data_IF_749804213658
#
_entry.id   IF_749804213658
#
_cell.length_a   1.000
_cell.length_b   1.000
_cell.length_c   1.000
_cell.angle_alpha   90.00
_cell.angle_beta   90.00
_cell.angle_gamma   90.00
#
_symmetry.space_group_name_H-M   'P 1'
#
loop_
_entity.id
_entity.type
_entity.pdbx_description
1 polymer ?
#
# COMPACT_ATOMS: atom_id res chain seq x y z
N UNK A 1 -9.43 -10.85 17.60
CA UNK A 1 -8.07 -11.56 17.67
C UNK A 1 -7.25 -10.35 16.99
N UNK A 2 -7.49 -9.91 15.99
CA UNK A 2 -6.73 -8.90 15.19
C UNK A 2 -5.49 -8.34 15.98
N UNK A 3 -6.32 -7.52 17.12
CA UNK A 3 -5.56 -7.00 18.13
C UNK A 3 -4.30 -7.92 18.47
N UNK A 4 -4.12 -8.80 19.02
CA UNK A 4 -3.26 -9.30 19.46
C UNK A 4 -1.97 -9.81 18.55
N UNK A 5 -1.92 -9.36 17.49
CA UNK A 5 -1.34 -9.49 16.65
C UNK A 5 -0.47 -8.36 16.43
N UNK A 6 -0.78 -7.53 16.53
CA UNK A 6 0.21 -6.12 16.74
C UNK A 6 0.57 -5.49 17.99
N UNK A 7 0.77 -6.23 19.00
CA UNK A 7 1.29 -5.81 20.47
C UNK A 7 2.66 -5.32 20.88
N UNK A 8 2.80 -4.29 21.59
CA UNK A 8 4.25 -3.83 21.91
C UNK A 8 5.34 -3.28 20.95
N UNK A 9 5.73 -3.54 20.23
CA UNK A 9 6.44 -2.97 18.83
C UNK A 9 6.17 -3.04 17.39
N UNK A 10 5.56 -3.60 17.81
CA UNK A 10 4.55 -4.06 16.34
C UNK A 10 3.05 -3.22 15.85
N UNK A 11 2.89 -2.34 17.01
CA UNK A 11 1.41 -1.86 17.21
C UNK A 11 1.51 -0.90 16.25
N UNK A 12 2.30 -0.09 16.13
CA UNK A 12 2.07 1.13 14.57
C UNK A 12 2.45 0.44 13.36
N UNK A 13 2.42 -1.22 13.17
CA UNK A 13 1.82 -1.89 12.11
C UNK A 13 0.37 -2.07 11.93
N UNK A 14 -0.40 -2.12 12.84
CA UNK A 14 -1.52 -2.08 13.15
C UNK A 14 -2.66 -1.30 13.41
N UNK A 15 -2.19 -0.56 13.43
CA UNK A 15 -2.71 0.98 13.81
C UNK A 15 -4.26 1.19 12.77
N UNK A 16 -3.53 0.96 11.47
CA UNK A 16 -4.84 1.57 10.44
C UNK A 16 -5.54 0.08 10.61
N UNK A 17 -5.59 -0.68 11.25
CA UNK A 17 -6.54 -2.14 11.07
C UNK A 17 -7.70 -1.75 12.15
N UNK A 18 -8.74 -1.81 11.23
CA UNK A 18 -10.11 -1.42 11.84
C UNK A 18 -10.74 -3.20 12.46
N UNK A 19 -11.36 -2.84 13.88
CA UNK A 19 -11.47 -4.12 14.40
C UNK A 19 -13.31 -4.11 13.92
N UNK A 20 -13.85 -5.40 13.70
CA UNK A 20 -15.11 -5.99 12.98
C UNK A 20 -16.08 -5.08 13.80
N UNK A 21 -15.82 -5.27 14.62
CA UNK A 21 -16.99 -4.77 15.71
C UNK A 21 -16.71 -2.84 15.90
N UNK A 22 -16.24 -2.39 15.47
CA UNK A 22 -15.12 -0.62 15.70
C UNK A 22 -16.46 -0.13 15.32
N UNK A 23 -17.40 0.18 16.76
CA UNK A 23 -18.43 0.69 16.47
C UNK A 23 -18.15 2.09 17.59
N UNK A 24 -17.03 2.87 16.94
CA UNK A 24 -17.05 4.18 17.74
C UNK A 24 -17.96 5.54 17.20
N UNK A 25 -18.22 6.01 18.50
CA UNK A 25 -19.46 6.78 18.12
C UNK A 25 -19.00 8.08 17.09
N UNK A 26 -17.57 8.11 17.12
CA UNK A 26 -17.70 8.92 15.80
C UNK A 26 -17.14 8.33 14.54
N UNK A 27 -18.33 7.38 14.22
CA UNK A 27 -18.35 6.57 13.09
C UNK A 27 -18.23 7.00 11.60
N UNK A 28 -17.12 7.03 11.05
CA UNK A 28 -16.36 7.38 9.62
C UNK A 28 -17.29 6.37 9.31
N UNK A 29 -17.84 6.74 7.70
CA UNK A 29 -18.56 5.60 6.89
C UNK A 29 -17.28 4.83 6.55
N UNK A 30 -17.45 3.52 6.75
CA UNK A 30 -16.31 2.35 6.53
C UNK A 30 -17.22 2.03 5.25
N UNK A 31 -16.23 2.10 3.76
CA UNK A 31 -16.98 1.43 2.48
C UNK A 31 -16.24 0.39 2.18
N UNK A 32 -17.66 -0.24 1.27
CA UNK A 32 -16.73 -1.18 0.37
C UNK A 32 -15.40 -1.05 -0.81
N UNK A 33 -14.30 -1.56 -0.52
CA UNK A 33 -12.89 -0.87 -1.11
C UNK A 33 -13.68 -1.37 -2.91
N UNK A 34 -14.51 -2.33 -3.44
CA UNK A 34 -15.08 -2.44 -4.67
C UNK A 34 -16.01 -1.21 -5.35
N UNK A 35 -16.69 -0.54 -3.96
CA UNK A 35 -17.88 0.65 -4.61
C UNK A 35 -17.17 1.68 -4.47
N UNK A 36 -16.25 1.81 -3.86
CA UNK A 36 -14.85 3.03 -3.60
C UNK A 36 -14.32 3.13 -5.24
N UNK A 37 -14.04 2.21 -5.86
CA UNK A 37 -13.43 2.08 -7.31
C UNK A 37 -14.04 2.24 -8.34
N UNK A 38 -15.63 2.61 -7.65
CA UNK A 38 -16.63 2.89 -8.96
C UNK A 38 -16.28 4.43 -9.76
N UNK A 39 -16.19 4.56 -10.91
CA UNK A 39 -16.22 6.25 -11.41
C UNK A 39 -16.64 7.01 -10.50
N UNK A 40 -17.64 7.22 -10.56
CA UNK A 40 -18.37 8.19 -10.25
C UNK A 40 -18.38 8.51 -8.27
N UNK A 41 -17.86 7.14 -8.23
CA UNK A 41 -17.80 7.29 -6.50
C UNK A 41 -16.19 7.78 -6.29
N UNK A 42 -15.30 7.38 -6.98
CA UNK A 42 -14.04 8.21 -7.48
C UNK A 42 -13.50 9.78 -7.64
N UNK A 43 -14.82 9.74 -8.85
CA UNK A 43 -15.11 11.48 -8.58
C UNK A 43 -15.37 12.21 -7.96
N UNK A 44 -16.27 12.11 -6.76
CA UNK A 44 -16.89 12.12 -5.75
C UNK A 44 -15.76 12.47 -4.63
N UNK A 45 -14.78 11.44 -4.42
CA UNK A 45 -13.78 11.08 -3.17
C UNK A 45 -12.79 12.35 -3.53
N UNK A 46 -11.98 12.36 -5.42
CA UNK A 46 -11.23 13.19 -5.71
C UNK A 46 -11.60 14.86 -5.54
N UNK A 47 -12.66 14.97 -6.05
CA UNK A 47 -13.36 16.58 -6.03
C UNK A 47 -13.50 16.57 -4.27
N UNK A 48 -13.96 16.34 -3.63
CA UNK A 48 -14.00 16.13 -1.95
C UNK A 48 -12.24 16.98 -1.71
N UNK A 49 -11.47 15.86 -2.27
CA UNK A 49 -10.28 16.21 -1.56
C UNK A 49 -9.57 17.44 -1.94
N UNK A 50 -9.44 17.49 -3.62
CA UNK A 50 -8.52 18.17 -4.39
C UNK A 50 -9.23 19.11 -4.76
N UNK A 51 -10.59 19.58 -4.74
CA UNK A 51 -11.43 20.53 -5.28
C UNK A 51 -11.24 20.32 -6.90
N UNK A 52 -12.53 21.27 -7.42
CA UNK A 52 -12.49 20.94 -8.85
C UNK A 52 -11.42 21.65 -10.62
N UNK A 53 -10.79 22.73 -9.29
CA UNK A 53 -10.01 23.28 -10.10
C UNK A 53 -8.42 22.25 -10.76
N UNK A 54 -8.31 21.25 -9.79
CA UNK A 54 -6.97 20.22 -9.93
C UNK A 54 -7.52 19.03 -10.32
N UNK A 55 -8.97 19.02 -9.84
CA UNK A 55 -9.80 17.65 -11.29
C UNK A 55 -9.14 17.66 -12.71
N UNK A 56 -9.55 18.04 -13.58
CA UNK A 56 -9.62 17.97 -14.74
C UNK A 56 -8.14 18.05 -15.35
N UNK A 57 -7.18 18.83 -14.77
CA UNK A 57 -5.52 19.15 -15.44
C UNK A 57 -4.71 18.08 -14.62
N UNK A 58 -5.00 17.23 -13.27
CA UNK A 58 -4.14 16.87 -12.41
C UNK A 58 -4.65 15.66 -12.15
N UNK A 59 -5.64 14.93 -12.56
CA UNK A 59 -6.59 13.38 -12.21
C UNK A 59 -5.16 12.60 -12.27
N UNK A 60 -3.75 12.12 -13.09
CA UNK A 60 -2.88 11.69 -12.45
C UNK A 60 -2.20 11.62 -11.66
N UNK A 61 -1.94 12.43 -10.71
CA UNK A 61 -1.36 13.06 -9.82
C UNK A 61 -2.15 12.60 -8.15
N UNK A 62 -3.50 13.40 -8.56
CA UNK A 62 -4.65 13.13 -7.28
C UNK A 62 -4.87 11.73 -7.15
N UNK A 63 -4.98 10.64 -8.02
CA UNK A 63 -5.02 9.33 -8.15
C UNK A 63 -3.83 8.63 -7.57
N UNK A 64 -2.54 8.90 -8.31
CA UNK A 64 -1.83 8.61 -7.45
C UNK A 64 -0.93 8.64 -5.91
N UNK A 65 -1.69 10.20 -5.27
CA UNK A 65 -1.75 10.33 -4.22
C UNK A 65 -2.82 9.66 -3.01
N UNK A 66 -4.17 9.42 -3.82
CA UNK A 66 -4.69 8.46 -2.98
C UNK A 66 -4.73 7.04 -3.27
N UNK A 67 -4.21 6.42 -4.04
CA UNK A 67 -3.42 5.45 -4.07
C UNK A 67 -2.01 4.94 -2.51
N UNK A 68 -1.57 6.09 -2.69
CA UNK A 68 -0.08 6.20 -1.88
C UNK A 68 -1.26 6.20 -0.20
N UNK A 69 -2.21 6.54 0.29
CA UNK A 69 -2.82 6.93 1.60
C UNK A 69 -3.65 5.21 1.62
N UNK A 70 -4.17 4.41 0.68
CA UNK A 70 -4.54 2.95 0.41
C UNK A 70 -3.24 1.83 0.98
N UNK A 71 -2.26 2.34 -0.16
CA UNK A 71 -1.02 1.09 0.19
C UNK A 71 -0.82 1.36 1.87
N UNK A 72 -0.99 2.88 2.27
CA UNK A 72 -0.78 2.73 4.09
C UNK A 72 -1.12 2.11 5.03
N UNK A 73 -2.84 2.16 4.67
CA UNK A 73 -3.26 1.38 5.13
C UNK A 73 -3.40 0.00 5.57
N UNK A 74 -3.17 -0.41 3.82
CA UNK A 74 -3.08 -2.23 4.07
C UNK A 74 -1.77 -3.10 4.14
N UNK A 75 -0.85 -2.24 3.56
CA UNK A 75 0.67 -3.19 3.26
C UNK A 75 1.38 -3.54 4.52
N UNK A 76 1.54 -2.79 5.86
CA UNK A 76 2.10 -2.50 7.05
C UNK A 76 1.30 -4.17 7.92
N UNK A 77 0.00 -3.83 7.99
CA UNK A 77 -0.44 -5.30 8.41
C UNK A 77 -0.88 -6.45 8.14
N UNK A 78 -0.66 -6.11 6.67
CA UNK A 78 -0.91 -7.62 6.25
C UNK A 78 0.99 -8.14 6.25
N UNK A 79 1.69 -7.39 5.57
CA UNK A 79 2.96 -7.51 6.07
C UNK A 79 3.39 -8.34 6.70
N UNK A 80 3.16 -7.28 7.83
CA UNK A 80 3.64 -7.86 9.28
C UNK A 80 2.65 -9.31 9.76
N UNK A 81 1.56 -9.25 9.76
CA UNK A 81 1.02 -10.52 9.87
C UNK A 81 1.67 -11.85 10.01
N UNK A 82 1.44 -11.80 7.99
CA UNK A 82 2.14 -12.70 7.42
C UNK A 82 3.67 -13.42 7.82
N UNK A 83 4.62 -12.25 7.61
CA UNK A 83 6.21 -12.40 7.98
C UNK A 83 6.09 -12.58 9.74
N UNK A 84 5.74 -12.18 10.89
CA UNK A 84 5.58 -12.52 12.32
C UNK A 84 5.06 -13.63 12.73
N UNK A 85 3.96 -13.73 12.73
CA UNK A 85 2.33 -14.44 12.90
C UNK A 85 2.47 -15.97 11.86
N UNK A 86 2.23 -15.51 10.79
CA UNK A 86 1.84 -16.73 9.37
C UNK A 86 0.62 -16.62 9.22
N UNK A 87 -0.29 -15.25 9.91
CA UNK A 87 -1.42 -14.81 9.75
C UNK A 87 -1.85 -14.34 8.62
N UNK A 88 -3.02 -14.47 7.88
CA UNK A 88 -3.44 -14.18 6.59
C UNK A 88 -4.95 -13.73 6.93
N UNK A 89 -5.52 -12.49 5.89
CA UNK A 89 -6.76 -12.08 5.52
C UNK A 89 -7.27 -12.59 4.20
N UNK A 90 -8.76 -12.68 3.85
CA UNK A 90 -8.64 -13.06 2.64
C UNK A 90 -8.85 -11.39 1.84
N UNK A 91 -8.16 -10.82 0.77
CA UNK A 91 -7.90 -9.21 0.37
C UNK A 91 -8.74 -9.12 -1.09
N UNK A 92 -9.61 -9.93 -1.46
CA UNK A 92 -10.19 -9.65 -2.22
C UNK A 92 -10.46 -8.54 -2.28
N UNK A 93 -11.24 -7.22 -3.52
CA UNK A 93 -11.63 -6.11 -3.18
C UNK A 93 -13.24 -6.04 -2.73
N UNK A 94 -13.62 -6.90 -2.51
CA UNK A 94 -15.12 -7.51 -2.01
C UNK A 94 -14.65 -7.45 -0.35
N UNK A 95 -13.75 -7.93 -0.20
CA UNK A 95 -13.50 -8.25 1.08
C UNK A 95 -12.47 -7.27 1.98
N UNK A 96 -12.35 -6.19 1.35
CA UNK A 96 -11.79 -5.28 1.59
C UNK A 96 -12.99 -3.65 1.99
N UNK A 97 -12.90 -2.99 2.80
CA UNK A 97 -13.21 -1.99 3.37
C UNK A 97 -12.58 -0.49 3.64
N UNK A 98 -12.68 0.31 3.49
CA UNK A 98 -12.41 1.38 3.85
C UNK A 98 -12.68 2.67 4.98
N UNK A 99 -12.12 3.06 6.11
CA UNK A 99 -12.78 4.41 6.89
C UNK A 99 -12.25 4.93 5.96
N UNK A 100 -13.10 6.36 5.79
CA UNK A 100 -12.64 7.23 5.22
C UNK A 100 -13.24 8.66 5.77
N UNK A 101 -12.10 10.04 6.09
CA UNK A 101 -12.24 11.04 6.54
C UNK A 101 -13.13 11.75 6.24
N UNK A 102 -13.20 13.15 6.81
CA UNK A 102 -14.26 13.81 6.49
C UNK A 102 -14.01 14.76 5.06
N UNK A 103 -12.78 14.29 4.74
CA UNK A 103 -12.52 14.82 3.14
C UNK A 103 -12.16 13.75 2.48
N UNK A 104 -12.43 12.37 2.57
CA UNK A 104 -12.28 11.17 1.58
C UNK A 104 -10.63 10.49 1.73
N UNK A 105 -10.17 10.85 2.55
CA UNK A 105 -8.96 9.98 3.16
C UNK A 105 -8.88 8.75 3.48
N UNK A 106 -8.11 7.62 2.66
CA UNK A 106 -8.26 6.65 4.09
C UNK A 106 -7.66 6.46 5.73
N UNK A 107 -8.33 6.37 5.83
CA UNK A 107 -7.35 6.58 7.81
C UNK A 107 -7.57 5.24 8.26
N UNK A 108 -8.21 3.89 7.54
CA UNK A 108 -8.46 2.86 8.29
C UNK A 108 -8.78 2.08 7.26
N UNK A 109 -8.31 0.20 7.35
CA UNK A 109 -8.66 -0.77 6.47
C UNK A 109 -9.47 -1.81 7.50
N UNK A 110 -10.79 -2.33 7.15
CA UNK A 110 -11.20 -3.27 7.49
C UNK A 110 -11.21 -4.42 6.35
N UNK A 111 -10.88 -5.86 7.18
CA UNK A 111 -10.70 -6.73 6.62
C UNK A 111 -11.56 -8.07 7.05
N UNK A 112 -12.67 -8.92 5.86
CA UNK A 112 -13.48 -9.67 6.35
C UNK A 112 -13.12 -10.62 6.80
N UNK A 113 -13.35 -11.39 7.91
CA UNK A 113 -13.15 -12.35 8.79
C UNK A 113 -12.22 -11.85 9.74
N UNK A 114 -11.92 -13.15 10.39
CA UNK A 114 -10.72 -13.15 12.19
C UNK A 114 -9.48 -12.81 10.88
N UNK A 115 -9.45 -13.51 9.21
CA UNK A 115 -8.24 -14.19 9.48
C UNK A 115 -7.88 -15.43 9.76
N UNK A 116 -6.67 -15.83 9.19
CA UNK A 116 -6.29 -16.99 10.08
C UNK A 116 -5.22 -17.65 9.79
N UNK A 117 -4.04 -18.64 10.93
CA UNK A 117 -2.69 -18.61 10.66
C UNK A 117 -3.08 -20.13 9.99
N UNK A 118 -1.73 -19.36 8.85
CA UNK A 118 -1.68 -20.56 8.07
C UNK A 118 -0.65 -21.93 8.09
N UNK A 119 -1.54 -23.02 8.02
CA UNK A 119 -0.66 -23.99 8.49
C UNK A 119 0.63 -24.31 7.77
N UNK A 120 1.55 -24.87 7.22
CA UNK A 120 2.14 -24.89 5.84
C UNK A 120 2.52 -23.36 5.15
N UNK A 121 3.33 -22.41 5.83
CA UNK A 121 3.64 -21.10 4.79
C UNK A 121 3.79 -21.45 4.13
N UNK A 122 3.83 -21.05 2.45
CA UNK A 122 4.50 -21.08 1.35
C UNK A 122 6.08 -20.62 1.08
N UNK A 123 6.53 -21.50 1.20
CA UNK A 123 8.31 -20.99 0.99
C UNK A 123 8.50 -20.12 -0.23
N UNK A 124 7.55 -20.47 -1.25
CA UNK A 124 7.36 -19.24 -2.19
C UNK A 124 7.28 -17.87 -2.36
N UNK A 125 7.66 -16.86 -2.30
CA UNK A 125 7.27 -15.51 -1.62
C UNK A 125 5.64 -15.23 -2.13
N UNK A 126 6.02 -15.19 -3.22
CA UNK A 126 4.52 -15.12 -4.39
C UNK A 126 3.73 -15.94 -3.88
N UNK A 127 3.46 -16.93 -3.99
CA UNK A 127 2.39 -17.63 -3.25
C UNK A 127 2.18 -17.02 -1.61
N UNK A 128 3.28 -16.89 -0.96
CA UNK A 128 2.80 -16.50 0.19
C UNK A 128 1.99 -15.36 0.35
N UNK A 129 2.14 -14.28 -0.36
CA UNK A 129 1.42 -13.11 -0.44
C UNK A 129 0.75 -12.68 -1.83
N UNK A 130 0.24 -14.16 -2.55
CA UNK A 130 -0.50 -13.65 -3.21
C UNK A 130 -2.22 -13.22 -3.06
N UNK A 131 -2.57 -13.31 -2.24
CA UNK A 131 -3.40 -12.50 -1.43
C UNK A 131 -3.16 -11.00 -1.85
N UNK A 132 -2.19 -10.30 -1.19
CA UNK A 132 -1.80 -9.06 -1.21
C UNK A 132 -1.13 -8.56 -2.58
N UNK A 133 -0.90 -9.39 -3.48
CA UNK A 133 -0.36 -9.20 -4.83
C UNK A 133 -1.41 -9.33 -5.67
N UNK A 134 -2.26 -10.52 -5.52
CA UNK A 134 -2.90 -10.98 -7.20
C UNK A 134 -4.37 -10.58 -6.46
N UNK A 135 -4.96 -10.62 -5.65
CA UNK A 135 -6.08 -10.46 -5.18
C UNK A 135 -6.50 -9.08 -4.75
N UNK A 136 -5.70 -8.03 -4.42
CA UNK A 136 -5.62 -6.57 -3.87
C UNK A 136 -5.12 -5.92 -4.71
N UNK A 137 -3.40 -5.84 -4.95
CA UNK A 137 -2.47 -4.54 -5.42
C UNK A 137 -2.84 -4.78 -6.86
N UNK A 138 -2.86 -5.97 -7.24
CA UNK A 138 -3.18 -5.90 -8.67
C UNK A 138 -4.18 -5.23 -9.76
N UNK A 139 -5.73 -6.17 -8.75
CA UNK A 139 -6.70 -5.09 -9.33
C UNK A 139 -6.90 -4.29 -9.07
N UNK A 140 -6.94 -3.52 -8.02
CA UNK A 140 -6.71 -2.11 -7.38
C UNK A 140 -5.81 -1.15 -8.18
N UNK A 141 -4.65 -1.29 -8.56
CA UNK A 141 -3.42 -0.67 -9.20
C UNK A 141 -4.49 -0.59 -10.80
N UNK A 142 -5.09 -1.42 -11.86
CA UNK A 142 -5.61 -1.39 -12.72
C UNK A 142 -6.55 -0.54 -12.53
N UNK A 143 -7.57 -0.61 -11.47
CA UNK A 143 -8.40 -0.07 -11.82
C UNK A 143 -8.26 1.94 -11.78
N UNK A 144 -7.37 1.80 -10.58
CA UNK A 144 -6.96 3.34 -10.81
C UNK A 144 -6.39 3.82 -11.63
N UNK A 145 -5.41 2.73 -12.43
CA UNK A 145 -4.57 3.22 -13.53
C UNK A 145 -5.76 3.56 -14.90
N UNK A 146 -6.34 2.79 -15.06
CA UNK A 146 -7.62 3.32 -15.84
C UNK A 146 -8.44 4.42 -15.61
N UNK A 147 -8.74 4.51 -14.40
CA UNK A 147 -9.42 5.65 -13.89
C UNK A 147 -8.67 7.10 -14.53
N UNK A 148 -7.53 7.24 -13.83
CA UNK A 148 -6.74 7.93 -13.35
C UNK A 148 -5.78 8.37 -14.97
N UNK A 149 -5.78 7.48 -15.81
CA UNK A 149 -4.80 7.44 -16.69
C UNK A 149 -3.18 7.73 -16.43
N UNK A 150 -2.68 7.08 -16.45
CA UNK A 150 -1.89 6.70 -15.50
C UNK A 150 -0.93 5.25 -15.38
N UNK A 151 0.44 5.39 -16.13
CA UNK A 151 0.93 4.27 -16.03
C UNK A 151 0.52 3.07 -14.60
N UNK A 152 0.48 2.14 -14.52
CA UNK A 152 0.61 1.18 -13.40
C UNK A 152 1.85 1.23 -12.62
N UNK A 153 2.99 1.20 -13.80
CA UNK A 153 3.68 1.32 -12.67
C UNK A 153 4.14 2.29 -11.85
N UNK A 154 3.54 3.50 -12.20
CA UNK A 154 3.70 4.48 -10.61
C UNK A 154 3.14 4.41 -9.93
N UNK A 155 2.14 3.42 -9.66
CA UNK A 155 1.57 2.47 -8.62
C UNK A 155 2.35 1.52 -7.81
N UNK A 156 2.89 0.95 -8.67
CA UNK A 156 3.45 -0.29 -8.27
C UNK A 156 4.58 0.08 -7.23
N UNK A 157 5.77 1.32 -8.03
CA UNK A 157 6.41 2.01 -7.27
C UNK A 157 6.15 2.91 -6.30
N UNK A 158 4.51 3.02 -6.09
CA UNK A 158 3.93 3.95 -4.48
C UNK A 158 4.19 2.51 -3.23
N UNK A 159 3.47 1.58 -4.27
CA UNK A 159 3.28 0.33 -3.55
C UNK A 159 4.51 -0.27 -2.65
N UNK A 160 5.48 -1.04 -3.66
CA UNK A 160 6.85 -0.69 -3.43
C UNK A 160 7.51 -0.14 -2.41
N UNK A 161 7.76 1.42 -2.55
CA UNK A 161 8.15 2.40 -1.72
C UNK A 161 7.79 2.15 -0.39
N UNK A 162 6.32 1.78 -0.19
CA UNK A 162 5.66 1.78 1.37
C UNK A 162 6.15 0.57 1.84
N UNK A 163 6.39 -0.97 1.00
CA UNK A 163 6.15 -1.89 1.55
C UNK A 163 7.64 -2.13 1.88
N UNK A 164 9.08 -1.50 1.04
CA UNK A 164 10.24 -1.64 1.36
C UNK A 164 10.41 -0.87 2.90
N UNK A 165 9.65 0.14 2.78
CA UNK A 165 10.12 1.07 4.19
C UNK A 165 9.61 0.35 5.39
N UNK A 166 8.35 -0.59 5.17
CA UNK A 166 7.91 -1.03 6.11
C UNK A 166 8.52 -2.12 6.46
N UNK A 167 9.70 -3.10 5.63
CA UNK A 167 10.34 -4.10 6.05
C UNK A 167 11.51 -3.66 6.68
N UNK A 168 12.31 -1.77 6.10
CA UNK A 168 13.20 -1.60 7.08
C UNK A 168 12.30 -1.34 8.56
N UNK A 169 11.25 -0.97 8.58
CA UNK A 169 10.72 -0.32 9.73
C UNK A 169 11.15 -1.40 10.68
N UNK A 170 9.83 -3.15 10.23
CA UNK A 170 10.43 -4.61 10.73
C UNK A 170 11.51 -4.38 11.56
N UNK A 171 12.45 -4.44 10.76
CA UNK A 171 13.76 -4.88 10.98
C UNK A 171 14.54 -4.55 12.12
N UNK A 172 13.93 -3.03 12.51
CA UNK A 172 14.48 -2.73 13.89
C UNK A 172 13.73 -3.24 15.26
N UNK A 173 12.61 -3.70 14.99
CA UNK A 173 12.12 -3.79 15.81
C UNK A 173 11.26 -5.31 16.08
N UNK A 174 12.03 -6.46 15.16
CA UNK A 174 11.28 -7.80 15.15
C UNK A 174 12.80 -8.58 14.99
N UNK A 175 12.75 -9.85 15.36
CA UNK A 175 13.90 -11.19 14.98
C UNK A 175 13.45 -11.42 14.11
N UNK A 176 11.72 -11.76 13.51
CA UNK A 176 11.36 -12.44 12.10
C UNK A 176 12.22 -12.39 10.94
N UNK A 177 12.35 -13.34 10.14
CA UNK A 177 12.90 -13.59 8.90
C UNK A 177 12.33 -12.81 7.75
N UNK A 178 13.03 -11.87 7.31
CA UNK A 178 12.41 -10.63 6.02
C UNK A 178 12.62 -11.13 4.69
N UNK A 179 13.49 -12.66 4.56
CA UNK A 179 13.96 -12.56 3.37
C UNK A 179 12.40 -13.11 2.61
N UNK A 180 11.18 -13.37 3.06
CA UNK A 180 10.00 -13.33 1.56
C UNK A 180 9.74 -12.36 0.97
N UNK A 181 9.51 -11.03 2.29
CA UNK A 181 9.33 -9.57 1.77
C UNK A 181 10.53 -9.44 1.45
N UNK A 182 11.75 -9.49 1.45
CA UNK A 182 12.62 -8.89 0.49
C UNK A 182 12.33 -9.40 -0.80
N UNK A 183 12.24 -10.64 -0.38
CA UNK A 183 12.13 -11.34 -2.42
C UNK A 183 11.36 -10.95 -3.02
N UNK A 184 10.20 -10.21 -2.76
CA UNK A 184 9.32 -9.61 -3.28
C UNK A 184 9.87 -8.30 -4.12
N UNK A 185 10.83 -7.59 -3.99
CA UNK A 185 11.52 -6.85 -4.46
C UNK A 185 13.14 -6.75 -5.36
N UNK A 186 13.46 -8.10 -4.85
CA UNK A 186 13.99 -8.09 -5.71
C UNK A 186 14.19 -9.50 -6.90
N UNK A 187 13.58 -10.08 -6.56
CA UNK A 187 13.21 -11.33 -7.70
C UNK A 187 12.44 -9.98 -8.69
N UNK A 188 13.32 -11.18 -10.11
CA UNK A 188 12.86 -10.09 -11.59
C UNK A 188 11.78 -10.62 -11.92
N UNK A 189 10.98 -11.98 -11.45
CA UNK A 189 10.22 -12.50 -12.29
C UNK A 189 9.07 -13.14 -11.04
N UNK A 190 8.38 -13.56 -11.49
CA UNK A 190 6.66 -13.86 -10.70
C UNK A 190 7.38 -15.55 -11.19
N UNK A 191 6.62 -16.68 -10.18
CA UNK A 191 6.65 -17.91 -10.44
C UNK A 191 5.95 -18.67 -12.13
N UNK A 192 5.33 -17.77 -12.61
CA UNK A 192 4.60 -17.86 -14.14
C UNK A 192 5.65 -17.24 -14.86
N UNK A 193 6.47 -16.98 -14.88
CA UNK A 193 7.48 -15.83 -15.83
C UNK A 193 7.30 -14.37 -15.90
N UNK A 194 5.73 -14.06 -15.51
CA UNK A 194 5.49 -12.92 -15.56
C UNK A 194 6.75 -12.15 -14.94
N UNK A 195 6.71 -10.69 -15.38
CA UNK A 195 7.93 -9.63 -14.72
C UNK A 195 7.23 -9.09 -13.22
N UNK A 196 7.90 -9.23 -11.99
CA UNK A 196 7.69 -8.80 -11.14
C UNK A 196 7.76 -7.23 -11.28
N UNK A 197 6.21 -6.63 -10.66
CA UNK A 197 5.92 -5.27 -10.90
C UNK A 197 6.66 -4.42 -9.52
N UNK A 198 7.17 -5.17 -8.62
CA UNK A 198 8.00 -4.73 -7.65
C UNK A 198 9.63 -4.56 -7.19
N UNK A 199 10.04 -5.59 -8.67
CA UNK A 199 11.87 -5.56 -8.68
C UNK A 199 12.30 -4.02 -8.41
N UNK A 200 12.69 -3.68 -7.75
CA UNK A 200 13.26 -2.52 -7.96
C UNK A 200 12.79 -1.70 -7.80
N UNK A 201 11.66 -1.48 -6.96
CA UNK A 201 10.36 -0.38 -6.42
C UNK A 201 11.40 0.75 -6.01
N UNK A 202 12.36 0.28 -5.11
CA UNK A 202 13.26 1.13 -4.46
C UNK A 202 14.74 0.68 -4.68
N UNK A 203 15.46 2.20 -4.77
CA UNK A 203 17.13 1.61 -5.19
C UNK A 203 17.60 2.77 -4.05
N UNK A 204 19.19 2.12 -3.71
CA UNK A 204 19.56 3.15 -2.50
C UNK A 204 21.00 3.68 -3.42
N UNK A 205 20.86 4.89 -3.78
CA UNK A 205 22.00 5.41 -4.22
C UNK A 205 22.89 5.93 -3.71
N UNK A 206 24.66 6.16 -4.20
CA UNK A 206 24.94 6.68 -2.92
C UNK A 206 25.62 7.55 -3.28
N UNK A 207 25.68 8.59 -2.03
CA UNK A 207 25.97 9.58 -2.04
C UNK A 207 27.34 10.76 -2.05
N UNK A 208 27.46 11.62 -1.97
CA UNK A 208 29.06 12.19 -1.48
C UNK A 208 29.51 11.16 -0.38
N UNK A 209 31.29 11.49 -0.17
CA UNK A 209 31.76 10.70 0.50
C UNK A 209 31.30 10.94 2.01
N UNK A 210 30.92 10.05 3.00
CA UNK A 210 30.09 10.09 4.75
C UNK A 210 28.88 10.08 4.35
N UNK A 211 27.66 10.30 3.52
CA UNK A 211 26.62 10.36 3.48
C UNK A 211 26.07 8.92 3.04
N UNK A 212 24.66 8.77 3.90
CA UNK A 212 23.72 7.26 3.47
C UNK A 212 23.31 7.29 2.28
N UNK A 213 23.58 6.26 1.39
CA UNK A 213 22.70 6.20 0.99
C UNK A 213 20.97 6.66 0.33
N UNK A 214 21.32 7.70 -0.93
CA UNK A 214 19.68 7.90 -1.05
C UNK A 214 18.82 7.03 -1.49
N UNK A 215 17.74 6.87 -0.19
CA UNK A 215 16.76 6.15 -1.38
C UNK A 215 15.40 6.64 -1.69
N UNK A 216 15.64 6.13 -2.84
CA UNK A 216 15.44 6.48 -4.65
C UNK A 216 14.29 5.40 -4.99
N UNK A 217 12.94 6.05 -5.27
CA UNK A 217 12.01 5.11 -6.17
C UNK A 217 12.27 5.18 -7.29
N UNK A 218 12.07 3.94 -8.36
CA UNK A 218 11.81 3.46 -9.14
C UNK A 218 11.46 4.21 -10.33
N UNK A 219 10.23 4.70 -9.95
CA UNK A 219 9.24 5.43 -10.94
C UNK A 219 8.66 6.30 -10.17
N UNK A 220 8.67 7.80 -10.94
CA UNK A 220 8.17 9.58 -9.91
C UNK A 220 6.46 8.84 -9.93
N UNK A 221 6.04 9.41 -8.27
CA UNK A 221 4.62 9.32 -8.10
C UNK A 221 3.99 11.14 -8.67
N UNK A 222 4.13 11.65 -9.17
CA UNK A 222 3.69 13.01 -9.74
C UNK A 222 3.56 14.00 -8.74
N UNK A 223 3.99 13.88 -7.50
CA UNK A 223 3.39 14.51 -6.31
C UNK A 223 3.76 15.57 -7.04
N UNK A 224 5.41 16.22 -7.37
CA UNK A 224 5.90 17.35 -7.76
C UNK A 224 4.73 18.29 -8.78
N UNK A 225 4.25 17.58 -9.35
CA UNK A 225 3.31 18.47 -10.49
C UNK A 225 2.14 19.29 -9.69
N UNK A 226 1.93 18.77 -8.56
CA UNK A 226 0.75 19.45 -7.47
C UNK A 226 1.72 20.57 -6.33
N UNK A 227 1.73 21.65 -6.74
CA UNK A 227 2.33 22.81 -6.05
C UNK A 227 1.97 22.34 -4.35
N UNK A 228 1.23 22.21 -3.63
CA UNK A 228 0.81 22.13 -2.54
C UNK A 228 0.99 20.69 -1.75
N UNK A 229 1.32 19.21 -2.92
CA UNK A 229 1.74 18.42 -2.14
C UNK A 229 3.19 18.24 -2.44
N UNK A 230 3.64 19.07 -3.37
CA UNK A 230 5.43 19.02 -3.59
C UNK A 230 6.23 17.96 -4.02
N UNK A 231 7.08 18.33 -4.11
CA UNK A 231 8.16 16.56 -4.19
C UNK A 231 8.41 15.61 -3.19
N UNK A 232 8.20 14.07 -3.23
CA UNK A 232 8.60 13.68 -2.73
C UNK A 232 9.80 12.94 -2.19
N UNK A 233 10.25 12.19 -1.04
CA UNK A 233 11.15 12.24 -0.35
C UNK A 233 12.06 11.86 -1.24
N UNK A 234 11.47 10.17 -1.42
CA UNK A 234 12.71 9.28 -2.41
C UNK A 234 12.29 9.62 -4.29
N UNK A 235 11.90 10.89 -4.47
CA UNK A 235 11.73 11.02 -5.87
C UNK A 235 13.07 10.74 -6.73
N UNK A 236 12.41 10.25 -7.97
CA UNK A 236 14.25 9.65 -8.79
C UNK A 236 14.51 11.19 -9.76
N UNK A 237 13.42 11.93 -10.12
CA UNK A 237 13.84 13.23 -10.89
C UNK A 237 14.69 13.75 -9.87
N UNK A 238 15.77 14.05 -10.97
CA UNK A 238 16.73 14.95 -10.22
C UNK A 238 16.18 16.78 -9.77
N UNK A 239 16.48 17.13 -8.77
CA UNK A 239 16.28 18.77 -8.50
C UNK A 239 16.67 19.41 -9.36
#
# INVERSE_FOLDING_TARGET
MSAQLFSGPLERFGQTLLAADDSRPDSRPVVALSDLLQAERLDQLLLSIYGPQLMPSQLPVLVSQWAKFYFMQVIPPVLVASLVHGWHWPLALEQVALAVDERGLPNGVRLAGEGEAWRGIPADPFQRFAGLLDDNLQPFIAALSAYGGLPCAVLWSSAGDYLEGCLVQLATCSTASLVPGLALLSERKMPDGRANPLFQAVRYVPQAQGDEPRRQRRVCCLSHRVEWVGRCEHCPLSG
#
